data_IF_108358817075
#
_entry.id   IF_108358817075
#
_cell.length_a   1.000
_cell.length_b   1.000
_cell.length_c   1.000
_cell.angle_alpha   90.00
_cell.angle_beta   90.00
_cell.angle_gamma   90.00
#
_symmetry.space_group_name_H-M   'P 1'
#
loop_
_entity.id
_entity.type
_entity.pdbx_description
1 polymer ?
#
# COMPACT_ATOMS: atom_id res chain seq x y z
N UNK A 1 -4.42 1.00 -15.51
CA UNK A 1 -3.30 0.59 -16.34
C UNK A 1 -2.02 -0.11 -15.59
N UNK A 2 -2.42 -1.26 -14.68
CA UNK A 2 -2.07 -2.74 -14.91
C UNK A 2 -0.72 -3.16 -15.46
N UNK A 3 0.48 -2.86 -15.12
CA UNK A 3 1.83 -3.39 -15.99
C UNK A 3 2.82 -2.01 -16.51
N UNK A 4 2.33 -0.71 -15.64
CA UNK A 4 2.56 0.76 -16.12
C UNK A 4 3.04 1.33 -14.12
N UNK A 5 3.62 2.66 -14.24
CA UNK A 5 4.12 3.20 -13.34
C UNK A 5 2.38 4.74 -13.58
N UNK A 6 2.48 5.31 -12.19
CA UNK A 6 2.19 6.62 -12.41
C UNK A 6 2.48 7.85 -13.61
N UNK A 7 1.58 8.17 -13.96
CA UNK A 7 2.06 9.22 -14.61
C UNK A 7 1.46 10.45 -14.35
N UNK A 8 2.12 11.92 -14.04
CA UNK A 8 2.19 13.57 -14.20
C UNK A 8 2.28 14.16 -15.72
N UNK A 9 1.57 14.88 -16.20
CA UNK A 9 2.02 15.92 -17.09
C UNK A 9 2.67 16.70 -16.63
N UNK A 10 3.98 17.20 -17.40
CA UNK A 10 4.88 18.14 -16.49
C UNK A 10 4.31 19.62 -15.91
N UNK A 11 3.23 19.77 -17.14
CA UNK A 11 2.62 21.67 -16.92
C UNK A 11 1.52 21.01 -16.35
N UNK A 12 1.28 19.73 -14.82
CA UNK A 12 0.73 19.99 -13.47
C UNK A 12 1.47 19.88 -12.54
N UNK A 13 2.71 19.80 -12.71
CA UNK A 13 4.21 19.83 -11.93
C UNK A 13 4.65 21.46 -11.22
N UNK A 14 3.54 21.75 -10.61
CA UNK A 14 3.85 23.04 -10.14
C UNK A 14 4.81 23.23 -8.93
N UNK A 15 5.29 24.36 -8.73
CA UNK A 15 6.45 24.38 -7.63
C UNK A 15 5.66 24.11 -6.09
N UNK A 16 4.52 24.04 -6.08
CA UNK A 16 4.10 23.33 -5.14
C UNK A 16 4.32 21.73 -5.41
N UNK A 17 3.64 21.18 -6.18
CA UNK A 17 4.00 19.65 -6.42
C UNK A 17 5.73 19.31 -6.81
N UNK A 18 6.27 19.94 -7.27
CA UNK A 18 7.79 19.95 -7.31
C UNK A 18 8.13 19.81 -6.03
N UNK A 19 8.40 20.66 -5.08
CA UNK A 19 8.89 20.78 -3.88
C UNK A 19 8.10 19.47 -3.08
N UNK A 20 6.71 18.99 -3.10
CA UNK A 20 6.55 17.54 -2.73
C UNK A 20 7.16 16.59 -2.77
N UNK A 21 7.58 16.53 -4.34
CA UNK A 21 8.38 15.44 -5.05
C UNK A 21 9.50 15.41 -5.04
N UNK A 22 9.89 16.35 -4.49
CA UNK A 22 11.90 16.58 -4.56
C UNK A 22 11.98 16.85 -6.22
N UNK A 23 11.41 16.91 -6.91
CA UNK A 23 10.95 16.92 -8.28
C UNK A 23 11.66 18.73 -8.87
N UNK A 24 12.09 18.48 -10.66
CA UNK A 24 12.05 19.68 -11.08
C UNK A 24 10.75 20.27 -11.45
N UNK A 25 9.97 21.64 -11.44
CA UNK A 25 9.13 21.96 -12.13
C UNK A 25 8.91 21.70 -13.46
N UNK A 26 7.47 21.55 -14.02
CA UNK A 26 7.25 21.51 -15.14
C UNK A 26 7.96 20.08 -15.75
N UNK A 27 8.81 19.67 -15.36
CA UNK A 27 9.06 18.02 -15.79
C UNK A 27 8.16 17.56 -15.77
N UNK A 28 7.72 16.54 -16.88
CA UNK A 28 6.72 15.53 -17.02
C UNK A 28 7.32 13.96 -15.98
N UNK A 29 6.35 13.59 -15.13
CA UNK A 29 6.67 12.59 -13.84
C UNK A 29 5.65 11.31 -15.10
N UNK A 30 7.15 10.43 -15.03
CA UNK A 30 6.46 8.81 -15.29
C UNK A 30 7.22 8.31 -14.31
N UNK A 31 6.63 7.49 -13.22
CA UNK A 31 7.25 7.14 -12.26
C UNK A 31 7.21 5.35 -13.12
N UNK A 32 8.67 4.94 -12.83
CA UNK A 32 8.91 3.48 -12.79
C UNK A 32 7.96 2.22 -12.78
N UNK A 33 7.79 1.34 -14.01
CA UNK A 33 6.61 0.64 -13.88
C UNK A 33 6.60 -0.33 -12.51
N UNK A 34 8.13 -0.91 -11.96
CA UNK A 34 7.86 -1.75 -10.34
C UNK A 34 8.32 -0.76 -9.97
N UNK A 35 8.65 -1.37 -8.67
CA UNK A 35 8.92 -0.92 -7.47
C UNK A 35 10.52 -1.56 -7.57
N UNK A 36 11.14 -0.60 -7.90
CA UNK A 36 12.86 -1.31 -7.66
C UNK A 36 13.56 -1.88 -6.38
N UNK A 37 12.54 -2.00 -5.45
CA UNK A 37 13.02 -2.82 -4.82
C UNK A 37 11.95 -3.79 -4.66
N UNK A 38 11.22 -4.70 -5.09
CA UNK A 38 10.04 -5.55 -5.69
C UNK A 38 10.76 -6.48 -6.81
N UNK A 39 11.18 -6.97 -6.76
CA UNK A 39 11.44 -7.96 -8.13
C UNK A 39 10.78 -9.41 -7.85
N UNK A 40 10.74 -9.73 -6.24
CA UNK A 40 10.24 -11.00 -5.93
C UNK A 40 8.89 -10.80 -4.84
N UNK A 41 8.69 -12.07 -4.07
CA UNK A 41 7.68 -12.19 -3.12
C UNK A 41 8.64 -11.78 -1.60
N UNK A 42 9.66 -12.22 -1.77
CA UNK A 42 10.48 -12.42 -0.55
C UNK A 42 11.06 -10.57 -0.40
N UNK A 43 11.05 -9.86 -2.10
CA UNK A 43 11.88 -8.92 -1.68
C UNK A 43 10.22 -7.95 -1.37
N UNK A 44 9.31 -7.95 -1.29
CA UNK A 44 7.94 -7.62 -1.51
C UNK A 44 7.62 -7.98 0.46
N UNK A 45 7.86 -9.08 0.87
CA UNK A 45 7.96 -9.13 2.01
C UNK A 45 8.98 -8.77 2.61
N UNK A 46 9.97 -7.96 2.44
CA UNK A 46 11.52 -7.12 2.51
C UNK A 46 10.77 -5.50 2.38
N UNK A 47 9.97 -5.19 1.96
CA UNK A 47 8.94 -4.20 2.18
C UNK A 47 8.11 -3.90 3.22
N UNK A 48 7.32 -4.78 3.16
CA UNK A 48 6.51 -5.05 4.40
C UNK A 48 7.24 -4.80 6.20
N UNK A 49 8.52 -5.58 5.81
CA UNK A 49 9.22 -5.64 7.22
C UNK A 49 9.68 -4.15 7.62
N UNK A 50 10.01 -4.00 6.43
CA UNK A 50 10.95 -2.08 6.40
C UNK A 50 10.08 -1.15 6.92
N UNK A 51 8.77 -1.54 6.57
CA UNK A 51 7.42 -0.49 6.34
C UNK A 51 7.36 -0.59 8.07
N UNK A 52 6.98 -1.91 8.44
CA UNK A 52 6.55 -2.27 9.75
C UNK A 52 7.40 -2.25 10.95
N UNK A 53 8.80 -1.82 10.48
CA UNK A 53 10.32 -1.69 11.57
C UNK A 53 9.99 0.41 11.10
N UNK A 54 10.22 0.65 10.79
CA UNK A 54 9.64 2.37 10.47
C UNK A 54 8.56 3.07 11.10
N UNK A 55 7.35 2.06 11.15
CA UNK A 55 6.17 2.14 11.49
C UNK A 55 5.69 1.44 12.74
N UNK A 56 5.78 1.00 13.77
CA UNK A 56 5.03 0.41 14.65
C UNK A 56 3.88 -0.01 14.59
N UNK A 57 2.92 1.40 14.53
CA UNK A 57 1.44 1.45 14.38
C UNK A 57 0.58 0.78 13.21
N UNK A 58 1.37 0.83 12.55
CA UNK A 58 0.41 1.17 10.87
C UNK A 58 0.34 -0.57 10.32
N UNK A 59 -0.86 -0.72 9.51
CA UNK A 59 -1.28 -1.56 8.83
C UNK A 59 -0.64 -1.52 7.45
N UNK A 60 -0.21 -2.61 6.86
CA UNK A 60 0.65 -2.57 5.53
C UNK A 60 -0.33 -3.25 4.80
N UNK A 61 -0.91 -2.62 3.76
CA UNK A 61 -1.91 -3.17 2.79
C UNK A 61 -1.08 -3.11 1.27
N UNK A 62 -1.26 -4.34 0.51
CA UNK A 62 -0.78 -4.48 -0.85
C UNK A 62 -1.83 -4.53 -1.62
N UNK A 63 -2.06 -3.28 -2.60
CA UNK A 63 -2.90 -2.94 -4.00
C UNK A 63 -2.42 -3.63 -4.82
N UNK A 64 -3.35 -4.70 -4.92
CA UNK A 64 -3.12 -5.19 -6.76
C UNK A 64 -4.25 -5.40 -7.38
N UNK A 65 -3.95 -5.63 -8.78
CA UNK A 65 -5.61 -5.32 -9.83
C UNK A 65 -5.93 -6.82 -10.19
N UNK A 66 -7.27 -6.89 -9.96
CA UNK A 66 -8.02 -7.77 -10.55
C UNK A 66 -6.82 -8.47 -12.03
N UNK A 67 -6.82 -10.20 -12.00
CA UNK A 67 -5.86 -10.61 -12.91
C UNK A 67 -6.31 -12.17 -12.46
N UNK A 68 -6.61 -12.91 -13.71
CA UNK A 68 -6.00 -14.31 -13.39
C UNK A 68 -4.64 -14.74 -12.90
N UNK A 69 -4.86 -15.79 -11.91
CA UNK A 69 -3.93 -16.14 -10.94
C UNK A 69 -3.51 -15.24 -9.86
N UNK A 70 -4.39 -14.27 -9.29
CA UNK A 70 -3.92 -13.53 -8.39
C UNK A 70 -4.36 -14.31 -7.26
N UNK A 71 -5.48 -15.17 -7.00
CA UNK A 71 -5.60 -15.81 -5.86
C UNK A 71 -3.87 -16.37 -5.24
N UNK A 72 -3.53 -16.79 -6.11
CA UNK A 72 -1.60 -17.68 -6.19
C UNK A 72 -0.47 -16.24 -5.15
N UNK A 73 -0.83 -15.43 -5.70
CA UNK A 73 -0.02 -13.95 -5.43
C UNK A 73 -0.65 -13.42 -3.90
N UNK A 74 -1.93 -13.27 -3.61
CA UNK A 74 -2.80 -13.26 -2.39
C UNK A 74 -2.22 -14.10 -1.44
N UNK A 75 -1.67 -15.25 -1.73
CA UNK A 75 -1.19 -16.25 -0.84
C UNK A 75 0.01 -15.79 -0.29
N UNK A 76 0.69 -15.69 -1.48
CA UNK A 76 2.35 -14.84 -1.23
C UNK A 76 2.06 -13.52 -0.16
N UNK A 77 1.51 -12.86 -0.84
CA UNK A 77 1.37 -11.65 -0.05
C UNK A 77 0.91 -11.81 1.71
N UNK A 78 -0.30 -12.39 1.71
CA UNK A 78 -0.07 -13.15 3.12
C UNK A 78 0.67 -13.63 4.04
N UNK A 79 1.81 -14.28 3.43
CA UNK A 79 2.28 -15.30 3.81
C UNK A 79 3.57 -13.91 3.72
N UNK A 80 4.16 -13.15 3.19
CA UNK A 80 4.88 -12.00 3.25
C UNK A 80 4.40 -10.91 4.44
N UNK A 81 3.54 -11.12 5.55
CA UNK A 81 2.72 -10.48 6.69
C UNK A 81 2.44 -9.23 6.54
N UNK A 82 1.17 -9.27 4.97
CA UNK A 82 0.93 -7.94 4.99
C UNK A 82 -0.56 -8.08 5.82
N UNK A 83 -0.92 -7.02 6.37
CA UNK A 83 -2.51 -7.13 7.06
C UNK A 83 -3.58 -6.76 6.40
N UNK A 84 -3.38 -6.19 5.27
CA UNK A 84 -4.83 -6.30 4.17
C UNK A 84 -4.20 -6.23 2.37
N UNK A 85 -4.90 -6.58 1.95
CA UNK A 85 -5.00 -7.23 0.33
C UNK A 85 -5.80 -6.12 0.02
N UNK A 86 -5.78 -5.21 -1.23
CA UNK A 86 -6.67 -4.52 -1.88
C UNK A 86 -6.60 -5.20 -3.35
N UNK A 87 -7.80 -5.47 -3.97
CA UNK A 87 -7.98 -6.25 -5.12
C UNK A 87 -8.99 -4.93 -5.94
N UNK A 88 -8.31 -4.83 -7.11
CA UNK A 88 -8.75 -3.42 -7.61
C UNK A 88 -9.09 -4.19 -9.08
N UNK A 89 -10.24 -3.60 -9.28
CA UNK A 89 -11.11 -3.72 -10.88
C UNK A 89 -10.26 -3.21 -11.81
N UNK A 90 -10.49 -3.37 -13.19
CA UNK A 90 -10.10 -2.79 -14.37
C UNK A 90 -11.06 -1.49 -14.86
N UNK A 91 -11.98 -1.40 -14.08
CA UNK A 91 -13.00 -0.19 -14.11
C UNK A 91 -12.66 1.24 -13.35
N UNK A 92 -11.40 0.86 -12.67
CA UNK A 92 -10.90 2.15 -11.86
C UNK A 92 -10.66 3.32 -12.47
N UNK A 93 -10.89 4.22 -11.46
CA UNK A 93 -10.39 5.64 -11.91
C UNK A 93 -8.85 6.02 -12.59
N UNK A 94 -8.71 6.54 -13.32
CA UNK A 94 -7.08 7.19 -13.35
C UNK A 94 -7.23 8.92 -13.42
N UNK A 95 -6.47 9.93 -13.61
CA UNK A 95 -5.74 11.46 -13.75
C UNK A 95 -5.50 11.24 -15.07
N UNK A 96 -3.95 10.54 -15.38
CA UNK A 96 -3.27 10.03 -16.90
C UNK A 96 -3.18 8.59 -16.88
N UNK A 97 -3.37 8.10 -18.18
CA UNK A 97 -3.01 6.71 -18.77
C UNK A 97 -3.20 6.83 -20.32
N UNK A 98 -2.81 5.76 -20.97
CA UNK A 98 -2.78 5.15 -22.09
C UNK A 98 -4.04 4.67 -22.57
N UNK A 99 -4.93 4.96 -23.37
CA UNK A 99 -5.98 4.56 -23.46
C UNK A 99 -6.71 2.91 -24.09
N UNK A 100 -4.95 2.07 -24.34
CA UNK A 100 -4.82 1.13 -24.64
C UNK A 100 -5.01 0.32 -22.89
N UNK A 101 -4.83 0.78 -22.43
CA UNK A 101 -4.55 -0.08 -20.50
C UNK A 101 -5.46 0.53 -19.52
N UNK A 102 -6.82 1.53 -20.19
CA UNK A 102 -7.78 1.90 -19.39
C UNK A 102 -8.51 0.56 -20.76
N UNK A 103 -8.64 0.18 -21.65
CA UNK A 103 -9.51 -0.44 -22.37
C UNK A 103 -8.97 -1.84 -22.31
N UNK A 104 -8.11 -2.46 -22.15
CA UNK A 104 -7.26 -3.70 -22.01
C UNK A 104 -6.67 -4.36 -20.75
N UNK A 105 -5.86 -3.55 -20.26
CA UNK A 105 -5.52 -4.16 -18.94
C UNK A 105 -6.05 -4.25 -17.54
N UNK A 106 -6.43 -5.38 -17.33
CA UNK A 106 -7.05 -5.73 -16.23
C UNK A 106 -8.33 -6.45 -15.91
N UNK A 107 -9.11 -6.89 -15.29
CA UNK A 107 -9.89 -7.64 -15.10
C UNK A 107 -11.01 -7.33 -14.11
N UNK A 108 -12.57 -7.49 -14.18
CA UNK A 108 -13.39 -7.25 -13.52
C UNK A 108 -12.84 -7.61 -12.09
N UNK A 109 -13.56 -7.09 -10.64
CA UNK A 109 -12.76 -6.88 -9.07
C UNK A 109 -14.18 -8.54 -8.91
N UNK A 110 -14.79 -8.63 -9.46
CA UNK A 110 -15.92 -9.55 -9.12
C UNK A 110 -15.10 -11.15 -9.27
N UNK A 111 -14.34 -11.53 -9.96
CA UNK A 111 -13.27 -12.49 -10.69
C UNK A 111 -11.81 -12.33 -9.43
N UNK A 112 -11.21 -11.15 -9.59
CA UNK A 112 -9.78 -11.17 -8.75
C UNK A 112 -10.42 -11.62 -7.29
N UNK A 113 -11.34 -10.45 -6.81
CA UNK A 113 -11.95 -11.04 -5.26
C UNK A 113 -12.12 -12.47 -4.69
N UNK A 114 -13.39 -13.11 -5.83
CA UNK A 114 -14.02 -14.22 -5.39
C UNK A 114 -12.33 -15.01 -5.31
N UNK A 115 -11.82 -15.12 -6.69
CA UNK A 115 -10.32 -15.98 -6.94
C UNK A 115 -9.27 -15.60 -5.52
N UNK A 116 -9.45 -14.48 -5.28
CA UNK A 116 -8.32 -14.29 -3.72
C UNK A 116 -9.10 -14.43 -2.27
N UNK A 117 -10.21 -14.87 -2.50
CA UNK A 117 -10.73 -15.23 -1.04
C UNK A 117 -11.22 -16.28 -1.24
N UNK A 118 -10.89 -17.77 -1.71
CA UNK A 118 -11.33 -18.78 -2.36
C UNK A 118 -10.03 -19.55 -2.06
N UNK A 119 -8.89 -18.92 -2.81
CA UNK A 119 -7.95 -19.75 -2.24
C UNK A 119 -6.91 -19.30 -1.21
N UNK A 120 -6.95 -18.36 -1.26
CA UNK A 120 -6.71 -17.86 0.43
C UNK A 120 -7.40 -18.61 1.34
N UNK A 121 -8.56 -18.94 1.49
CA UNK A 121 -9.29 -19.70 2.24
C UNK A 121 -8.80 -21.36 2.02
N UNK A 122 -8.22 -21.86 0.81
CA UNK A 122 -8.14 -23.25 0.53
C UNK A 122 -6.67 -23.11 1.02
N UNK A 123 -5.73 -22.30 1.40
CA UNK A 123 -4.73 -22.00 2.13
C UNK A 123 -4.87 -21.98 3.35
N UNK A 124 -5.65 -21.90 4.34
CA UNK A 124 -5.97 -21.54 5.34
C UNK A 124 -4.99 -20.20 5.61
N UNK A 125 -5.19 -19.28 5.01
CA UNK A 125 -4.74 -17.90 4.79
C UNK A 125 -5.80 -16.82 5.09
N UNK A 126 -7.07 -16.67 4.58
CA UNK A 126 -8.34 -16.02 4.72
C UNK A 126 -8.35 -15.11 6.63
N UNK A 127 -8.24 -16.25 7.53
CA UNK A 127 -8.40 -15.08 8.53
C UNK A 127 -7.10 -14.42 9.25
N UNK A 128 -6.28 -14.80 8.12
CA UNK A 128 -4.87 -13.41 8.22
C UNK A 128 -4.55 -11.87 7.61
N UNK A 129 -5.49 -12.18 6.56
CA UNK A 129 -5.70 -10.78 5.75
C UNK A 129 -7.13 -10.01 6.01
N UNK A 130 -6.74 -8.87 5.96
CA UNK A 130 -8.13 -8.28 5.56
C UNK A 130 -8.58 -7.89 4.08
N UNK A 131 -9.42 -8.44 3.76
CA UNK A 131 -9.92 -8.39 1.77
C UNK A 131 -10.72 -7.13 1.38
N UNK A 132 -9.88 -6.30 1.08
CA UNK A 132 -10.49 -4.54 0.18
C UNK A 132 -10.95 -4.45 -1.39
N UNK A 133 -11.43 -4.30 -1.58
CA UNK A 133 -12.12 -4.08 -3.34
C UNK A 133 -12.47 -3.19 -3.43
N UNK A 134 -11.85 -2.20 -4.71
CA UNK A 134 -12.15 -0.74 -5.51
C UNK A 134 -12.45 -1.16 -6.81
N UNK A 135 -12.96 -0.42 -7.42
CA UNK A 135 -13.33 -0.25 -9.15
C UNK A 135 -15.01 -0.10 -9.35
N UNK A 136 -15.36 1.16 -9.52
CA UNK A 136 -16.60 1.37 -9.64
C UNK A 136 -17.62 1.33 -8.88
N UNK A 137 -17.20 0.97 -7.57
CA UNK A 137 -18.55 1.02 -6.71
C UNK A 137 -18.85 2.00 -5.92
N UNK A 138 -20.32 2.15 -6.10
CA UNK A 138 -21.20 3.51 -5.96
C UNK A 138 -22.54 3.51 -5.43
N UNK A 139 -22.99 2.25 -5.42
CA UNK A 139 -24.18 1.89 -4.43
C UNK A 139 -24.17 1.14 -2.98
N UNK A 140 -25.08 1.32 -2.46
CA UNK A 140 -25.06 -0.28 -1.72
C UNK A 140 -25.10 -1.59 -1.98
N UNK A 141 -25.58 -1.50 -3.46
CA UNK A 141 -25.61 -2.77 -3.93
C UNK A 141 -24.46 -3.60 -3.78
N UNK A 142 -23.32 -2.80 -4.71
CA UNK A 142 -22.14 -3.11 -5.16
C UNK A 142 -21.54 -3.10 -3.72
N UNK A 143 -22.11 -2.63 -2.65
CA UNK A 143 -20.93 -2.97 -1.28
C UNK A 143 -21.76 -4.43 -0.79
N UNK A 144 -22.79 -4.83 -0.68
CA UNK A 144 -23.31 -6.14 -0.16
C UNK A 144 -22.62 -7.26 -1.15
N UNK A 145 -22.57 -6.69 -2.69
CA UNK A 145 -22.01 -8.24 -3.84
C UNK A 145 -20.46 -7.98 -3.94
N UNK A 146 -20.02 -7.35 -3.14
CA UNK A 146 -18.57 -6.95 -2.78
C UNK A 146 -18.19 -7.97 -1.50
N UNK A 147 -18.92 -7.62 -0.39
CA UNK A 147 -19.38 -8.83 0.66
C UNK A 147 -19.11 -10.18 0.65
N UNK A 148 -20.30 -9.97 -0.18
CA UNK A 148 -20.93 -11.60 -0.39
C UNK A 148 -19.48 -12.10 -1.28
N UNK A 149 -19.03 -11.85 -2.05
CA UNK A 149 -17.65 -12.37 -2.85
C UNK A 149 -16.53 -12.59 -1.89
N UNK A 150 -16.52 -11.68 -0.31
CA UNK A 150 -15.43 -11.93 0.31
C UNK A 150 -15.08 -10.45 0.74
N UNK A 151 -14.97 -9.61 0.58
CA UNK A 151 -14.83 -8.47 0.86
C UNK A 151 -14.73 -7.98 1.98
N UNK A 152 -14.21 -7.55 2.94
CA UNK A 152 -14.36 -6.33 4.39
C UNK A 152 -14.49 -4.86 4.05
N UNK A 153 -13.90 -4.41 3.24
CA UNK A 153 -13.52 -2.77 3.18
C UNK A 153 -13.62 -2.57 1.61
N UNK A 154 -14.24 -1.50 1.45
CA UNK A 154 -14.87 -1.60 -0.20
C UNK A 154 -14.44 0.64 -0.77
N UNK A 155 -13.63 0.51 -1.29
CA UNK A 155 -13.24 1.49 -1.94
C UNK A 155 -13.91 2.48 -2.97
N UNK A 156 -14.33 3.88 -3.08
CA UNK A 156 -14.88 4.60 -3.31
C UNK A 156 -14.18 5.66 -4.12
N UNK A 157 -13.29 5.70 -4.90
CA UNK A 157 -12.81 6.99 -6.30
C UNK A 157 -13.81 8.06 -6.56
N UNK A 158 -14.00 7.62 -7.85
CA UNK A 158 -15.22 8.42 -8.63
C UNK A 158 -16.26 8.58 -8.59
N UNK A 159 -17.36 7.95 -7.41
CA UNK A 159 -18.39 8.57 -7.08
C UNK A 159 -17.94 9.44 -5.98
N UNK A 160 -16.93 9.35 -5.25
CA UNK A 160 -16.39 10.97 -4.31
C UNK A 160 -16.03 11.91 -4.81
N UNK A 161 -15.68 11.60 -6.30
CA UNK A 161 -15.23 13.45 -7.10
C UNK A 161 -16.12 13.51 -7.44
N UNK A 162 -17.60 12.84 -8.12
CA UNK A 162 -18.83 13.49 -8.28
C UNK A 162 -19.30 13.85 -7.57
N UNK A 163 -19.48 13.35 -6.23
CA UNK A 163 -20.00 14.02 -5.16
C UNK A 163 -19.25 15.53 -4.80
N UNK A 164 -18.16 15.37 -5.08
CA UNK A 164 -16.88 16.77 -5.23
C UNK A 164 -17.18 17.53 -6.20
N UNK A 165 -18.06 17.26 -7.42
CA UNK A 165 -18.24 18.48 -8.36
C UNK A 165 -18.47 17.72 -9.70
N UNK A 166 -17.26 16.50 -9.31
CA UNK A 166 -16.80 16.10 -11.17
C UNK A 166 -17.84 15.85 -12.02
N UNK A 167 -17.61 16.61 -13.20
CA UNK A 167 -19.08 16.35 -14.42
C UNK A 167 -18.42 15.19 -15.37
N UNK A 168 -17.53 14.54 -15.02
CA UNK A 168 -16.83 13.25 -16.04
C UNK A 168 -16.34 13.75 -17.34
N UNK A 169 -15.91 15.01 -17.46
CA UNK A 169 -15.98 15.46 -18.94
C UNK A 169 -14.05 15.05 -19.51
N UNK A 170 -13.60 14.00 -18.55
CA UNK A 170 -12.82 12.93 -19.34
C UNK A 170 -11.37 13.71 -19.59
N UNK A 171 -11.04 15.40 -18.98
CA UNK A 171 -9.98 15.86 -19.38
C UNK A 171 -8.50 16.20 -18.22
N UNK A 172 -8.97 15.18 -16.79
CA UNK A 172 -7.94 14.95 -16.02
C UNK A 172 -6.40 15.53 -16.34
N UNK A 173 -6.26 14.96 -17.06
CA UNK A 173 -4.74 14.76 -17.86
C UNK A 173 -4.33 16.13 -17.95
N UNK A 174 -5.43 17.06 -18.58
CA UNK A 174 -5.24 18.19 -20.02
C UNK A 174 -4.83 19.54 -19.18
N UNK A 175 -5.40 19.55 -17.40
CA UNK A 175 -5.09 20.28 -16.41
C UNK A 175 -6.43 21.19 -16.86
N UNK A 176 -7.44 21.20 -17.71
CA UNK A 176 -8.33 22.00 -18.10
C UNK A 176 -9.92 21.76 -17.26
N UNK A 177 -9.55 20.47 -16.08
CA UNK A 177 -10.44 20.80 -15.50
C UNK A 177 -11.58 21.73 -14.84
N UNK A 178 -13.00 21.97 -15.76
CA UNK A 178 -13.96 22.94 -15.98
C UNK A 178 -14.36 23.47 -14.26
N UNK A 179 -14.43 22.05 -13.55
CA UNK A 179 -14.72 22.70 -11.83
C UNK A 179 -13.64 22.15 -11.12
N UNK A 180 -12.35 22.17 -11.49
CA UNK A 180 -11.50 22.74 -10.28
C UNK A 180 -11.07 21.38 -9.37
N UNK A 181 -11.52 19.97 -9.63
CA UNK A 181 -10.89 18.77 -9.59
C UNK A 181 -9.79 18.26 -9.40
N UNK A 182 -9.39 18.11 -10.93
CA UNK A 182 -8.11 17.51 -11.16
C UNK A 182 -7.65 19.08 -11.94
N UNK A 183 -7.05 19.77 -11.50
CA UNK A 183 -6.57 21.20 -12.04
C UNK A 183 -5.73 21.75 -11.06
N UNK A 184 -4.40 22.21 -11.46
CA UNK A 184 -3.28 22.94 -11.03
C UNK A 184 -2.85 24.42 -11.16
N UNK A 185 -4.40 25.12 -12.14
CA UNK A 185 -3.96 26.00 -12.58
C UNK A 185 -5.08 26.64 -11.70
N UNK A 186 -4.50 27.93 -11.01
CA UNK A 186 -5.11 28.26 -9.98
C UNK A 186 -6.59 29.03 -10.49
N UNK A 187 -7.12 29.76 -11.57
CA UNK A 187 -7.81 30.25 -12.17
C UNK A 187 -9.36 28.85 -12.39
N UNK A 188 -8.94 27.91 -12.25
CA UNK A 188 -9.86 26.27 -12.13
C UNK A 188 -10.11 26.09 -11.06
N UNK A 189 -9.02 26.32 -10.23
CA UNK A 189 -9.11 25.68 -9.10
C UNK A 189 -10.21 26.13 -7.97
N UNK A 190 -10.29 27.83 -8.31
CA UNK A 190 -11.36 28.48 -7.55
C UNK A 190 -13.07 28.23 -7.80
N UNK A 191 -13.20 27.49 -9.10
CA UNK A 191 -14.59 27.02 -9.35
C UNK A 191 -14.36 25.57 -8.71
N UNK A 192 -13.49 25.05 -7.61
CA UNK A 192 -14.20 24.07 -6.94
C UNK A 192 -15.39 24.31 -5.88
N UNK A 193 -16.51 23.22 -5.83
CA UNK A 193 -17.22 23.79 -5.10
C UNK A 193 -17.51 22.33 -4.18
N UNK A 194 -16.76 21.71 -3.98
CA UNK A 194 -16.64 20.20 -3.44
C UNK A 194 -16.51 20.56 -1.57
N UNK A 195 -17.50 19.83 -1.37
CA UNK A 195 -17.36 20.06 0.47
C UNK A 195 -16.87 18.83 1.25
N UNK A 196 -16.52 18.61 2.27
CA UNK A 196 -16.66 17.47 2.88
C UNK A 196 -18.22 16.77 3.08
N UNK A 197 -19.24 17.45 3.57
CA UNK A 197 -20.18 17.34 3.58
C UNK A 197 -20.98 16.60 2.76
N UNK A 198 -20.76 17.03 1.41
CA UNK A 198 -21.17 16.56 0.05
C UNK A 198 -20.70 14.93 0.25
N UNK A 199 -19.35 14.56 0.96
CA UNK A 199 -18.86 13.46 0.99
C UNK A 199 -19.46 12.04 1.70
N UNK A 200 -19.51 13.09 2.87
CA UNK A 200 -20.02 12.50 4.08
C UNK A 200 -21.66 12.14 3.60
N UNK A 201 -22.52 12.86 2.98
CA UNK A 201 -23.51 12.18 2.88
C UNK A 201 -23.72 11.27 1.47
N UNK A 202 -22.87 11.04 0.60
CA UNK A 202 -22.53 10.03 -0.46
C UNK A 202 -22.25 8.82 0.49
N UNK A 203 -21.19 8.85 1.67
CA UNK A 203 -21.06 7.53 2.28
C UNK A 203 -22.15 7.26 3.17
N UNK A 204 -23.27 7.82 3.91
CA UNK A 204 -24.68 7.76 4.54
C UNK A 204 -24.80 7.35 3.50
N UNK A 205 -25.55 7.95 2.28
CA UNK A 205 -26.51 7.16 0.97
C UNK A 205 -26.21 5.81 1.11
N UNK A 206 -24.44 5.53 1.08
CA UNK A 206 -24.38 3.95 0.61
C UNK A 206 -24.43 3.01 1.89
N UNK A 207 -24.09 3.56 2.85
CA UNK A 207 -24.23 2.76 4.06
C UNK A 207 -25.90 2.36 4.58
N UNK A 208 -27.08 3.51 4.14
CA UNK A 208 -28.36 3.78 4.34
C UNK A 208 -28.78 2.36 3.30
N UNK A 209 -28.49 2.44 2.16
CA UNK A 209 -28.51 1.11 1.10
C UNK A 209 -28.52 0.35 1.46
N UNK A 210 -26.80 0.05 1.81
CA UNK A 210 -25.89 -1.17 2.31
C UNK A 210 -27.14 -1.63 3.68
N UNK A 211 -27.81 -0.90 4.46
CA UNK A 211 -28.56 -1.27 5.52
C UNK A 211 -30.07 -2.15 5.26
N UNK A 212 -30.70 -1.72 4.04
CA UNK A 212 -32.12 -1.55 3.48
C UNK A 212 -31.96 -2.95 2.77
N UNK A 213 -30.86 -3.29 2.31
CA UNK A 213 -30.36 -4.69 1.14
C UNK A 213 -30.28 -5.84 2.66
N UNK A 214 -29.38 -5.43 3.43
CA UNK A 214 -29.27 -6.57 4.70
C UNK A 214 -30.46 -6.71 5.43
N UNK A 215 -31.30 -5.71 5.88
CA UNK A 215 -32.81 -6.21 6.04
C UNK A 215 -33.67 -6.26 5.27
N UNK A 216 -33.44 -6.81 4.26
CA UNK A 216 -34.23 -7.37 3.57
C UNK A 216 -33.82 -8.88 3.47
N UNK A 217 -32.43 -9.07 3.18
CA UNK A 217 -31.91 -10.30 3.49
C UNK A 217 -31.79 -10.99 5.01
N UNK A 218 -32.17 -10.68 5.53
CA UNK A 218 -32.47 -10.82 7.31
C UNK A 218 -31.12 -10.74 7.69
N UNK A 219 -30.23 -10.06 7.08
CA UNK A 219 -28.78 -10.05 7.99
C UNK A 219 -28.75 -8.88 9.00
N UNK A 220 -27.79 -8.82 10.30
CA UNK A 220 -28.21 -7.45 11.51
C UNK A 220 -26.83 -6.96 10.39
N UNK A 221 -25.83 -7.44 10.51
CA UNK A 221 -24.55 -6.97 10.21
C UNK A 221 -23.69 -7.50 8.95
N UNK A 222 -22.58 -6.66 8.43
CA UNK A 222 -22.14 -6.83 7.66
C UNK A 222 -21.04 -8.15 7.51
N UNK A 223 -20.41 -8.58 8.64
CA UNK A 223 -20.03 -9.96 8.86
C UNK A 223 -20.65 -10.90 9.05
N UNK A 224 -21.83 -11.15 8.99
CA UNK A 224 -23.02 -12.51 8.57
C UNK A 224 -23.14 -12.55 7.26
N UNK A 225 -22.26 -11.53 5.77
CA UNK A 225 -22.69 -12.35 4.87
C UNK A 225 -21.53 -12.61 4.06
N UNK A 226 -20.24 -11.85 4.40
CA UNK A 226 -18.85 -11.49 3.91
C UNK A 226 -18.90 -12.92 3.54
N UNK A 227 -18.24 -13.40 2.27
CA UNK A 227 -18.54 -15.03 1.21
C UNK A 227 -19.51 -15.66 1.68
N UNK A 228 -20.29 -14.89 1.76
CA UNK A 228 -21.97 -16.06 1.52
C UNK A 228 -22.32 -15.60 0.51
N UNK A 229 -21.53 -16.81 -0.93
CA UNK A 229 -21.81 -16.44 -2.52
C UNK A 229 -23.39 -17.25 -2.35
N UNK A 230 -23.50 -18.10 -1.65
CA UNK A 230 -25.00 -19.03 -1.41
C UNK A 230 -26.29 -17.86 -1.51
N UNK A 231 -26.11 -16.27 -1.33
CA UNK A 231 -27.15 -15.45 -1.15
C UNK A 231 -27.17 -15.15 -2.27
N UNK A 232 -26.26 -15.06 -3.41
CA UNK A 232 -26.10 -14.57 -4.72
C UNK A 232 -26.38 -15.76 -5.71
N UNK A 233 -27.23 -15.67 -6.40
CA UNK A 233 -27.77 -16.33 -7.98
C UNK A 233 -27.86 -15.94 -9.15
N UNK A 234 -27.15 -16.27 -10.00
CA UNK A 234 -27.23 -15.90 -11.81
C UNK A 234 -28.22 -16.00 -11.92
N UNK A 235 -29.20 -14.90 -12.52
CA UNK A 235 -30.16 -14.99 -13.04
C UNK A 235 -30.19 -14.65 -14.80
N UNK A 236 -30.99 -16.06 -15.69
CA UNK A 236 -30.32 -15.64 -17.31
C UNK A 236 -31.79 -14.96 -17.60
N UNK A 237 -31.29 -13.24 -18.10
CA UNK A 237 -32.38 -12.64 -18.83
C UNK A 237 -31.68 -12.64 -19.93
N UNK A 238 -31.02 -13.15 -20.66
CA UNK A 238 -30.23 -12.67 -22.46
C UNK A 238 -31.64 -12.85 -23.30
N UNK A 239 -31.50 -12.52 -24.25
CA UNK A 239 -31.76 -12.89 -25.67
C UNK A 239 -31.06 -14.09 -26.02
N UNK A 240 -31.88 -15.33 -26.89
CA UNK A 240 -31.40 -16.47 -26.97
C UNK A 240 -30.30 -16.72 -28.04
N UNK A 241 -29.66 -15.52 -28.02
CA UNK A 241 -28.40 -15.58 -29.28
C UNK A 241 -27.00 -15.16 -28.57
N UNK A 242 -27.49 -15.13 -27.19
CA UNK A 242 -26.16 -14.39 -25.97
C UNK A 242 -25.86 -16.04 -25.63
N UNK A 243 -24.36 -16.50 -25.40
CA UNK A 243 -24.04 -17.20 -25.08
C UNK A 243 -24.16 -17.40 -23.61
N UNK A 244 -24.91 -17.65 -22.79
CA UNK A 244 -25.23 -17.71 -21.19
C UNK A 244 -23.45 -17.72 -20.83
N UNK A 245 -22.96 -16.38 -19.72
CA UNK A 245 -21.99 -16.61 -19.00
C UNK A 245 -21.98 -17.97 -18.32
N UNK A 246 -21.04 -18.74 -17.67
CA UNK A 246 -20.82 -19.51 -16.65
C UNK A 246 -20.56 -18.87 -15.09
N UNK A 247 -21.23 -18.38 -14.65
CA UNK A 247 -20.86 -17.46 -13.18
C UNK A 247 -20.55 -18.16 -12.20
N UNK A 248 -20.79 -19.45 -12.25
CA UNK A 248 -20.44 -20.74 -11.75
C UNK A 248 -19.01 -20.49 -10.63
N UNK A 249 -17.78 -20.42 -11.08
CA UNK A 249 -16.56 -19.99 -10.75
C UNK A 249 -16.35 -18.86 -9.48
N UNK A 250 -17.05 -17.70 -9.53
CA UNK A 250 -17.61 -16.77 -8.52
C UNK A 250 -17.93 -16.61 -7.58
N UNK A 251 -19.40 -18.09 -7.63
CA UNK A 251 -20.22 -18.38 -6.81
C UNK A 251 -19.82 -19.40 -5.84
N UNK A 252 -18.78 -20.34 -6.06
CA UNK A 252 -18.27 -22.09 -4.90
C UNK A 252 -18.05 -21.32 -3.78
N UNK A 253 -18.25 -22.06 -3.24
CA UNK A 253 -18.19 -22.07 -1.80
C UNK A 253 -16.93 -22.83 -1.22
N UNK A 254 -15.55 -22.51 -0.80
CA UNK A 254 -14.39 -23.31 -0.09
C UNK A 254 -14.77 -23.46 0.92
N UNK A 255 -14.69 -24.76 1.93
CA UNK A 255 -15.05 -25.05 2.95
C UNK A 255 -14.21 -23.66 3.87
N UNK A 256 -14.30 -23.66 4.66
CA UNK A 256 -13.51 -22.47 5.87
C UNK A 256 -13.56 -23.68 6.63
N UNK A 257 -12.32 -24.41 7.14
CA UNK A 257 -11.45 -24.97 7.96
C UNK A 257 -11.87 -24.31 9.50
N UNK A 258 -11.40 -24.79 10.36
CA UNK A 258 -11.17 -24.27 11.80
C UNK A 258 -10.60 -23.33 11.69
N UNK A 259 -9.96 -22.43 11.61
CA UNK A 259 -8.93 -20.94 11.68
C UNK A 259 -10.34 -20.19 11.39
N UNK A 260 -10.46 -19.30 12.74
CA UNK A 260 -11.50 -18.27 12.58
C UNK A 260 -11.96 -17.35 10.79
N UNK A 261 -13.04 -16.82 11.30
CA UNK A 261 -13.50 -16.69 9.73
C UNK A 261 -12.57 -15.94 8.62
N UNK A 262 -12.54 -14.33 10.11
CA UNK A 262 -12.33 -13.16 9.99
C UNK A 262 -10.91 -12.59 10.59
N UNK A 263 -9.75 -12.03 9.74
CA UNK A 263 -8.90 -11.40 10.28
C UNK A 263 -9.23 -9.93 11.27
N UNK A 264 -8.13 -10.12 12.44
CA UNK A 264 -8.42 -8.78 13.27
C UNK A 264 -8.34 -7.80 12.41
N UNK A 265 -9.27 -6.61 12.50
CA UNK A 265 -9.11 -5.46 11.83
C UNK A 265 -8.23 -4.40 12.71
N UNK A 266 -7.90 -4.66 14.15
CA UNK A 266 -7.69 -3.77 14.92
C UNK A 266 -6.08 -3.54 14.57
N UNK A 267 -5.70 -4.95 15.03
CA UNK A 267 -4.21 -5.20 14.87
C UNK A 267 -3.48 -5.47 13.77
N UNK A 268 -2.29 -4.80 13.93
CA UNK A 268 -1.36 -5.44 12.73
C UNK A 268 -1.34 -6.83 13.12
N UNK A 269 -0.20 -7.60 12.06
CA UNK A 269 0.58 -8.78 12.47
C UNK A 269 2.57 -7.80 12.88
N UNK A 270 2.78 -8.60 14.01
CA UNK A 270 3.53 -8.35 14.46
C UNK A 270 5.15 -8.42 13.59
N UNK A 271 6.17 -8.04 13.72
CA UNK A 271 7.43 -8.57 12.71
C UNK A 271 8.55 -9.13 13.88
N UNK A 272 9.27 -9.65 13.42
CA UNK A 272 10.51 -10.52 14.40
C UNK A 272 11.14 -9.06 14.84
N UNK A 273 11.91 -9.21 16.52
CA UNK A 273 12.67 -7.71 16.96
C UNK A 273 13.69 -8.03 15.90
N UNK A 274 14.28 -6.83 15.88
CA UNK A 274 15.64 -6.47 15.63
C UNK A 274 16.36 -5.83 16.23
N UNK A 275 17.77 -5.85 15.70
CA UNK A 275 18.76 -5.25 16.77
C UNK A 275 18.36 -3.57 17.22
N UNK A 276 17.37 -3.07 16.16
CA UNK A 276 17.03 -1.64 16.66
C UNK A 276 16.08 -1.92 18.60
N UNK A 277 15.51 -3.34 18.55
CA UNK A 277 15.10 -2.64 19.59
C UNK A 277 16.02 -3.37 21.14
N UNK A 278 16.82 -3.47 20.57
CA UNK A 278 18.00 -3.59 22.03
C UNK A 278 18.35 -1.81 21.77
N UNK A 279 18.73 -1.65 20.46
CA UNK A 279 19.58 -0.12 20.20
C UNK A 279 18.34 0.84 20.73
N UNK A 280 17.17 0.79 20.86
CA UNK A 280 16.53 1.83 22.06
C UNK A 280 16.35 1.70 23.33
N UNK A 281 16.40 0.56 23.75
CA UNK A 281 17.04 0.33 24.91
C UNK A 281 18.10 0.50 25.73
N UNK A 282 18.78 0.52 24.79
CA UNK A 282 20.28 1.23 25.30
C UNK A 282 20.52 2.66 24.77
N UNK A 283 19.40 3.28 24.23
CA UNK A 283 19.50 4.75 23.46
C UNK A 283 18.37 5.45 24.60
N UNK A 284 18.23 4.99 25.51
CA UNK A 284 16.80 5.66 26.34
C UNK A 284 17.35 7.59 26.96
N UNK A 285 18.62 7.64 27.35
CA UNK A 285 19.27 8.80 27.28
C UNK A 285 19.33 9.79 26.79
N UNK A 286 19.62 9.07 24.61
CA UNK A 286 19.49 9.83 23.62
C UNK A 286 18.25 10.27 23.48
N UNK A 287 17.11 9.40 23.51
CA UNK A 287 16.26 9.49 23.32
C UNK A 287 15.27 10.60 24.52
N UNK A 288 15.70 10.46 25.75
CA UNK A 288 15.31 11.46 26.34
C UNK A 288 15.67 13.27 26.47
N UNK A 289 17.19 13.41 26.62
CA UNK A 289 17.76 14.40 26.40
C UNK A 289 17.96 15.11 25.14
N UNK A 290 17.91 14.23 24.16
CA UNK A 290 18.91 14.51 22.29
C UNK A 290 20.26 15.01 22.66
N UNK A 291 20.98 14.37 23.88
CA UNK A 291 22.82 14.57 23.72
C UNK A 291 23.38 13.20 22.88
N UNK A 292 24.29 13.81 22.63
CA UNK A 292 24.88 12.33 21.78
C UNK A 292 25.35 11.69 22.57
N UNK A 293 25.02 10.32 21.86
CA UNK A 293 25.16 9.06 22.17
C UNK A 293 25.79 8.12 21.44
N UNK A 294 27.58 7.19 21.80
CA UNK A 294 27.88 6.43 20.80
C UNK A 294 27.90 5.16 20.96
N UNK A 295 27.02 4.21 20.57
CA UNK A 295 26.70 2.27 20.49
C UNK A 295 27.12 1.24 19.81
N UNK A 296 28.29 0.27 19.83
CA UNK A 296 28.76 -0.77 18.92
C UNK A 296 27.61 -1.84 19.50
N UNK A 297 27.56 -2.45 17.99
CA UNK A 297 27.44 -3.96 17.76
C UNK A 297 27.46 -4.60 17.02
N UNK A 298 27.80 -6.06 16.76
CA UNK A 298 27.98 -6.68 15.80
C UNK A 298 26.89 -6.63 15.29
N UNK A 299 26.82 -7.24 13.63
CA UNK A 299 26.14 -7.36 12.56
C UNK A 299 26.59 -8.82 11.87
N UNK A 300 25.24 -9.20 11.39
CA UNK A 300 25.40 -10.90 10.42
C UNK A 300 24.18 -10.16 9.56
N UNK A 301 24.09 -11.03 8.60
CA UNK A 301 22.90 -10.60 7.48
C UNK A 301 21.88 -10.64 7.59
N UNK A 302 21.49 -11.70 9.10
CA UNK A 302 19.95 -11.83 9.05
C UNK A 302 19.64 -10.77 9.69
N UNK A 303 20.31 -9.74 10.19
CA UNK A 303 19.57 -8.60 10.43
C UNK A 303 19.38 -7.76 9.92
N UNK A 304 17.83 -7.43 9.32
CA UNK A 304 17.61 -6.52 8.52
C UNK A 304 16.98 -5.22 8.75
N UNK A 305 16.99 -4.25 8.41
CA UNK A 305 16.20 -2.74 8.32
C UNK A 305 16.54 -2.04 9.72
N UNK A 306 18.05 -2.44 10.14
CA UNK A 306 18.52 -2.19 11.11
C UNK A 306 18.74 -0.42 11.03
N UNK A 307 18.41 0.36 11.79
CA UNK A 307 18.17 2.05 11.85
C UNK A 307 16.79 2.63 12.05
N UNK A 308 15.85 1.37 11.10
CA UNK A 308 14.52 2.06 10.62
C UNK A 308 13.78 2.64 12.15
N UNK A 309 13.53 1.70 12.69
CA UNK A 309 12.79 1.69 13.97
C UNK A 309 13.84 2.70 15.06
N UNK A 310 14.88 2.52 15.04
CA UNK A 310 15.35 4.18 15.87
C UNK A 310 14.82 4.68 15.38
N UNK A 311 14.91 5.38 13.76
CA UNK A 311 14.50 6.33 13.23
C UNK A 311 13.40 6.87 13.39
N UNK A 312 12.65 6.03 13.38
CA UNK A 312 10.91 6.17 14.27
C UNK A 312 10.99 6.47 15.69
N UNK A 313 11.90 6.25 16.51
CA UNK A 313 11.54 6.92 17.40
C UNK A 313 12.31 8.17 17.83
N UNK A 314 13.28 8.45 16.90
CA UNK A 314 13.57 9.86 16.84
C UNK A 314 13.07 10.82 16.35
N UNK A 315 12.20 10.78 15.56
CA UNK A 315 10.91 11.42 14.04
C UNK A 315 10.19 11.73 15.21
N UNK A 316 9.71 10.66 15.72
CA UNK A 316 8.41 10.84 17.17
C UNK A 316 8.32 11.52 18.35
N UNK A 317 9.79 11.85 18.65
CA UNK A 317 10.38 12.18 19.80
C UNK A 317 10.85 13.92 19.56
N UNK A 318 11.37 14.17 18.14
CA UNK A 318 12.30 15.59 17.82
C UNK A 318 11.89 15.61 17.13
N UNK A 319 10.70 15.33 16.12
CA UNK A 319 10.40 15.43 14.76
C UNK A 319 11.59 15.46 13.95
N UNK A 320 11.10 16.05 12.22
CA UNK A 320 11.95 15.96 11.52
C UNK A 320 13.09 16.58 11.41
N UNK A 321 13.50 17.12 12.06
CA UNK A 321 14.66 18.15 12.20
C UNK A 321 15.78 17.39 13.24
N UNK A 322 15.36 16.19 14.12
CA UNK A 322 16.17 15.37 15.07
C UNK A 322 16.63 16.36 15.56
N UNK A 323 17.29 15.99 17.11
CA UNK A 323 17.72 16.48 18.38
C UNK A 323 18.65 17.23 17.86
N UNK A 324 19.60 17.72 18.70
CA UNK A 324 20.64 18.91 18.51
C UNK A 324 22.16 18.04 18.90
N UNK A 325 22.17 16.79 19.57
CA UNK A 325 23.13 15.85 19.42
C UNK A 325 22.87 14.84 17.96
N UNK A 326 23.88 13.73 18.26
CA UNK A 326 23.58 12.42 17.40
C UNK A 326 23.49 11.43 18.35
N UNK A 327 23.13 10.61 17.76
CA UNK A 327 22.83 8.49 17.75
C UNK A 327 23.83 8.06 17.12
N UNK A 328 24.76 7.91 17.72
CA UNK A 328 26.24 6.99 16.19
C UNK A 328 26.10 5.61 16.56
N UNK A 329 25.98 4.89 15.59
CA UNK A 329 26.18 3.52 15.80
C UNK A 329 27.11 2.86 15.40
N UNK A 330 28.26 2.53 15.87
CA UNK A 330 29.15 1.84 15.22
C UNK A 330 28.76 0.15 14.96
N UNK A 331 29.06 -0.42 13.56
CA UNK A 331 28.49 -1.42 13.39
C UNK A 331 29.64 -2.21 12.47
N UNK A 332 30.10 -3.68 12.85
CA UNK A 332 31.11 -4.44 12.35
C UNK A 332 30.51 -5.47 11.87
N UNK A 333 30.34 -6.19 11.12
CA UNK A 333 30.20 -7.44 10.32
C UNK A 333 29.57 -7.40 9.05
N UNK A 334 28.34 -8.33 8.42
CA UNK A 334 27.63 -7.91 7.62
C UNK A 334 26.02 -7.57 7.62
N UNK A 335 25.77 -6.30 7.10
CA UNK A 335 24.71 -5.83 7.55
C UNK A 335 23.72 -7.01 5.96
N UNK A 336 22.30 -6.99 7.04
CA UNK A 336 21.27 -7.46 5.89
C UNK A 336 20.73 -6.52 5.00
N UNK A 337 19.60 -7.17 4.37
CA UNK A 337 18.59 -5.91 3.57
C UNK A 337 18.11 -4.49 4.24
N UNK A 338 17.91 -3.50 3.22
CA UNK A 338 17.54 -2.01 3.77
C UNK A 338 18.43 -1.30 4.94
N UNK A 339 19.55 -1.85 5.33
CA UNK A 339 20.79 -0.93 6.13
C UNK A 339 20.55 0.39 6.08
N UNK A 340 20.30 0.90 7.52
CA UNK A 340 19.69 2.61 7.25
C UNK A 340 18.67 2.96 6.92
N UNK A 341 17.40 1.87 6.33
CA UNK A 341 16.21 2.49 5.59
C UNK A 341 15.51 3.51 6.40
N UNK A 342 15.11 4.40 5.67
CA UNK A 342 14.57 5.58 6.20
C UNK A 342 15.23 6.25 7.13
N UNK A 343 16.36 6.28 7.44
CA UNK A 343 16.97 6.52 8.77
C UNK A 343 17.36 8.52 8.30
N UNK A 344 16.37 9.02 9.69
CA UNK A 344 16.63 10.31 9.42
C UNK A 344 17.49 11.12 10.26
N UNK A 345 17.85 12.30 10.38
CA UNK A 345 18.25 13.40 10.99
C UNK A 345 18.63 13.20 12.48
N UNK A 346 19.78 12.97 12.89
CA UNK A 346 20.37 13.19 14.70
C UNK A 346 20.38 11.29 14.38
N UNK A 347 20.77 9.90 13.81
CA UNK A 347 21.06 9.06 13.46
C UNK A 347 22.41 8.92 12.70
N UNK A 348 23.38 8.20 12.97
CA UNK A 348 24.91 8.07 11.86
C UNK A 348 25.38 6.50 12.06
N UNK A 349 25.13 6.13 10.81
CA UNK A 349 25.30 4.67 10.95
C UNK A 349 26.54 4.13 10.37
N UNK A 350 27.40 3.85 10.97
CA UNK A 350 28.98 3.66 10.29
C UNK A 350 29.32 2.01 10.67
N UNK A 351 29.15 1.50 9.34
CA UNK A 351 29.58 -0.06 9.40
C UNK A 351 31.13 -0.29 8.78
N UNK A 352 31.66 -1.17 9.73
CA UNK A 352 33.16 -1.66 9.05
C UNK A 352 32.86 -2.95 8.86
N UNK A 353 32.55 -3.46 7.81
CA UNK A 353 32.02 -4.78 6.70
C UNK A 353 31.57 -4.13 5.25
N UNK A 354 30.38 -5.50 5.09
CA UNK A 354 29.86 -5.35 3.97
C UNK A 354 28.37 -4.98 4.52
N UNK A 355 27.54 -4.79 3.01
CA UNK A 355 26.17 -4.67 2.99
C UNK A 355 25.34 -5.40 1.73
N UNK A 356 24.40 -5.96 2.35
CA UNK A 356 23.18 -6.23 1.32
C UNK A 356 22.29 -5.14 0.61
N UNK A 357 21.74 -5.64 -0.03
CA UNK A 357 20.76 -4.59 -0.87
C UNK A 357 19.60 -3.82 -0.41
N UNK A 358 19.33 -2.14 -0.64
CA UNK A 358 18.56 -1.19 0.19
C UNK A 358 19.57 -0.20 0.70
N UNK A 359 20.98 -0.46 0.71
CA UNK A 359 21.46 0.60 1.87
C UNK A 359 20.70 2.05 1.59
N UNK A 360 20.43 2.46 2.77
CA UNK A 360 20.08 3.73 2.77
C UNK A 360 18.75 4.34 1.87
N UNK A 361 17.97 2.93 1.65
CA UNK A 361 16.36 3.17 1.18
C UNK A 361 15.55 4.20 1.74
N UNK A 362 15.31 5.33 0.70
CA UNK A 362 14.04 6.76 1.50
C UNK A 362 15.06 6.92 2.53
N UNK A 363 16.61 7.23 2.45
CA UNK A 363 17.48 7.99 2.99
C UNK A 363 16.59 9.58 3.77
N UNK A 364 16.36 9.81 5.00
CA UNK A 364 15.97 10.98 5.39
C UNK A 364 16.83 12.00 6.15
N UNK A 365 18.01 12.20 5.75
CA UNK A 365 19.11 13.08 6.68
C UNK A 365 19.62 12.15 7.35
N UNK A 366 19.84 11.13 7.52
CA UNK A 366 20.89 10.30 8.58
C UNK A 366 22.58 10.64 7.75
N UNK A 367 23.42 10.08 8.75
CA UNK A 367 25.05 9.74 7.71
C UNK A 367 25.07 8.29 7.61
N UNK A 368 25.53 7.49 6.29
CA UNK A 368 25.21 6.56 6.48
C UNK A 368 26.63 5.76 6.18
N UNK A 369 27.51 5.61 6.61
CA UNK A 369 28.81 5.14 6.12
C UNK A 369 29.27 3.70 6.11
N UNK A 370 30.21 2.97 5.15
CA UNK A 370 30.07 1.77 4.67
C UNK A 370 31.70 1.92 4.17
N UNK A 371 32.75 0.71 5.36
CA UNK A 371 33.91 0.82 4.98
C UNK A 371 34.17 -0.61 5.29
N UNK A 372 35.29 -1.25 4.16
CA UNK A 372 36.22 -2.27 4.78
C UNK A 372 37.34 -2.02 5.66
N UNK A 373 37.77 -3.34 6.42
CA UNK A 373 39.47 -2.71 6.92
C UNK A 373 40.02 -2.73 5.92
N UNK A 374 40.24 -3.10 4.47
CA UNK A 374 41.48 -3.05 3.88
C UNK A 374 40.37 -3.20 2.54
N UNK A 375 40.58 -1.02 1.39
CA UNK A 375 39.91 -1.43 0.60
C UNK A 375 40.82 -2.29 -0.72
N UNK A 376 39.57 -2.73 -1.81
CA UNK A 376 40.36 -3.07 -2.93
C UNK A 376 39.28 -2.34 -4.10
N UNK A 377 39.83 -1.93 -5.12
CA UNK A 377 39.36 -1.08 -5.98
C UNK A 377 37.98 -1.93 -6.59
N UNK A 378 38.60 -3.12 -6.66
CA UNK A 378 37.25 -4.14 -7.81
C UNK A 378 36.16 -4.74 -6.32
N UNK A 379 36.57 -4.46 -4.91
CA UNK A 379 35.66 -5.09 -4.16
C UNK A 379 34.26 -4.07 -4.03
N UNK A 380 33.23 -5.40 -3.96
CA UNK A 380 31.88 -4.97 -3.88
C UNK A 380 31.23 -4.40 -2.55
N UNK A 381 30.64 -3.50 -2.00
CA UNK A 381 30.85 -3.24 -0.66
C UNK A 381 29.21 -3.14 -0.02
N UNK A 382 28.14 -2.54 -1.21
CA UNK A 382 27.06 -2.60 -1.21
C UNK A 382 25.98 -2.98 -2.14
N UNK A 383 25.37 -3.89 -2.00
CA UNK A 383 24.09 -4.27 -2.57
C UNK A 383 23.29 -3.12 -3.95
N UNK A 384 22.08 -3.37 -4.36
CA UNK A 384 21.77 -3.16 -5.57
C UNK A 384 20.93 -1.82 -4.37
N UNK A 385 19.77 -1.37 -5.67
CA UNK A 385 18.94 -0.50 -5.45
C UNK A 385 19.45 0.89 -4.39
N UNK A 386 20.68 0.75 -3.89
CA UNK A 386 20.86 1.76 -3.02
C UNK A 386 20.32 2.96 -2.87
N UNK A 387 20.42 3.71 -1.85
CA UNK A 387 19.67 5.31 -1.70
C UNK A 387 18.34 4.98 -2.72
N UNK A 388 17.42 4.29 -2.88
CA UNK A 388 15.84 4.16 -3.78
C UNK A 388 15.01 5.01 -2.90
#
# INVERSE_FOLDING_TARGET
KPGEGGQLPGFKVTEFIARMRHAVPGTTLISPPPHHDIYSIEDLAQLIYDLKAINPDARVTVKLVSASGIGAIASGVAKANADAILIAGHNGGTGASPQTSIKHAGLPWEIGLAEAHQVLTLNNLRGTVTLRTDGGVRTGRDVVIAAMLGAEEYGVGTAALIAMGCLMVRQCHSNTCPVGVCSQDDRLREKFTGTPDKVVNLFTFIAEETREILASIGAHTMDEIIGRTDLLRQVRRGGSHLDDLDLNPLLVQVDEGAAGKWADKTTRKPIADSLDARVLQDAVRFLDRGQTLELSYPLNNTQRTVGAAVSSAIVRRFGPQGPAGRLKLRLEGIAGQSFGAFAAKGLELHLTGEANDYVGKGLSGAEISVRTPEWREDQLICGNTTLY
#
